data_IF_175482344545
#
_entry.id   IF_175482344545
#
_cell.length_a   1.000
_cell.length_b   1.000
_cell.length_c   1.000
_cell.angle_alpha   90.00
_cell.angle_beta   90.00
_cell.angle_gamma   90.00
#
_symmetry.space_group_name_H-M   'P 1'
#
loop_
_entity.id
_entity.type
_entity.pdbx_description
1 polymer ?
#
# COMPACT_ATOMS: atom_id res chain seq x y z
N UNK A 1 -15.15 0.89 9.06
CA UNK A 1 -14.03 1.53 9.07
C UNK A 1 -12.84 0.29 9.97
N UNK A 2 -13.27 -1.00 9.47
CA UNK A 2 -12.07 -1.86 10.27
C UNK A 2 -10.51 -2.11 9.09
N UNK A 3 -9.64 -1.55 10.00
CA UNK A 3 -8.83 -2.33 9.39
C UNK A 3 -8.22 -3.68 9.61
N UNK A 4 -7.83 -4.49 8.48
CA UNK A 4 -7.86 -5.96 8.31
C UNK A 4 -6.30 -6.30 8.45
N UNK A 5 -5.36 -5.68 7.81
CA UNK A 5 -4.02 -5.98 7.69
C UNK A 5 -3.34 -4.29 7.60
N UNK A 6 -1.86 -4.56 7.97
CA UNK A 6 -1.19 -3.23 7.84
C UNK A 6 0.46 -4.02 7.75
N UNK A 7 1.40 -2.89 7.14
CA UNK A 7 2.84 -3.78 6.46
C UNK A 7 3.40 -2.06 6.76
N UNK A 8 4.91 -1.98 7.32
CA UNK A 8 5.64 -1.30 6.98
C UNK A 8 7.12 -1.56 6.87
N UNK A 9 7.72 -1.01 6.10
CA UNK A 9 9.49 -1.02 6.32
C UNK A 9 9.97 0.40 6.18
N UNK A 10 11.15 0.71 6.85
CA UNK A 10 11.76 2.42 6.69
C UNK A 10 10.33 3.29 6.20
N UNK A 11 10.11 3.76 5.46
CA UNK A 11 9.52 5.14 5.34
C UNK A 11 8.24 4.87 4.87
N UNK A 12 7.82 3.13 4.21
CA UNK A 12 6.83 3.15 3.27
C UNK A 12 5.53 2.44 4.58
N UNK A 13 4.36 2.60 4.62
CA UNK A 13 3.24 2.17 5.12
C UNK A 13 2.27 1.89 4.32
N UNK A 14 1.61 0.62 4.48
CA UNK A 14 0.55 0.06 3.87
C UNK A 14 -0.83 -0.25 5.19
N UNK A 15 -1.69 0.32 4.84
CA UNK A 15 -3.26 -0.50 5.54
C UNK A 15 -3.92 -0.84 4.47
N UNK A 16 -4.78 -1.99 4.92
CA UNK A 16 -5.59 -2.91 4.23
C UNK A 16 -7.08 -2.68 5.28
N UNK A 17 -7.86 -2.25 4.68
CA UNK A 17 -9.33 -2.34 4.65
C UNK A 17 -10.12 -2.35 3.96
N UNK A 18 -11.38 -2.81 4.57
CA UNK A 18 -13.10 -3.45 3.66
C UNK A 18 -12.77 -2.69 2.09
N UNK A 19 -12.77 -0.73 2.33
CA UNK A 19 -12.89 -0.09 1.00
C UNK A 19 -11.76 -0.27 -0.12
N UNK A 20 -10.43 -0.60 0.69
CA UNK A 20 -9.38 -1.07 -0.20
C UNK A 20 -7.84 -0.69 0.21
N UNK A 21 -6.86 -0.34 -0.12
CA UNK A 21 -5.71 -0.32 0.43
C UNK A 21 -5.34 1.06 0.28
N UNK A 22 -4.83 1.86 1.44
CA UNK A 22 -4.29 2.88 1.21
C UNK A 22 -3.01 2.38 2.03
N UNK A 23 -1.68 3.51 1.71
CA UNK A 23 -0.56 3.75 1.46
C UNK A 23 -0.02 5.40 1.60
N UNK A 24 1.19 5.37 2.15
CA UNK A 24 1.88 6.55 2.56
C UNK A 24 3.18 6.45 2.82
N UNK A 25 3.94 7.37 2.72
CA UNK A 25 5.67 7.13 2.55
C UNK A 25 6.87 7.77 1.39
N UNK A 26 7.32 7.26 1.29
CA UNK A 26 8.21 7.38 0.29
C UNK A 26 8.18 6.58 -1.19
N UNK A 27 8.21 7.46 -2.19
CA UNK A 27 7.27 6.70 -3.43
C UNK A 27 8.42 7.13 -4.56
N UNK A 28 9.54 7.18 -4.22
CA UNK A 28 10.43 7.19 -5.05
C UNK A 28 10.85 6.08 -6.34
N UNK A 29 10.42 4.83 -6.28
CA UNK A 29 10.38 3.88 -6.85
C UNK A 29 9.17 3.50 -7.41
N UNK A 30 8.04 4.09 -7.04
CA UNK A 30 6.63 3.72 -7.07
C UNK A 30 6.14 2.36 -5.85
N UNK A 31 6.83 2.33 -4.87
CA UNK A 31 7.18 1.40 -3.92
C UNK A 31 5.47 1.18 -3.48
N UNK A 32 4.89 2.48 -3.55
CA UNK A 32 3.51 2.71 -3.28
C UNK A 32 2.60 2.42 -3.89
N UNK A 33 2.84 2.08 -5.16
CA UNK A 33 1.45 1.71 -6.05
C UNK A 33 0.72 3.11 -6.20
N UNK A 34 1.01 3.76 -5.83
CA UNK A 34 0.15 5.28 -6.85
C UNK A 34 0.81 5.70 -8.01
N UNK A 35 0.37 6.55 -8.98
CA UNK A 35 0.44 7.00 -10.53
C UNK A 35 1.85 7.42 -10.39
N UNK A 36 1.79 8.51 -9.41
CA UNK A 36 2.80 9.76 -9.16
C UNK A 36 3.95 8.90 -9.10
N UNK A 37 4.78 8.21 -9.93
CA UNK A 37 6.10 7.92 -9.10
C UNK A 37 6.78 9.24 -8.67
N UNK A 38 8.09 9.29 -7.70
CA UNK A 38 9.11 10.09 -7.70
C UNK A 38 8.66 10.95 -6.57
N UNK A 39 7.70 10.98 -6.20
CA UNK A 39 6.87 12.16 -5.03
C UNK A 39 6.33 11.04 -3.72
N UNK A 40 6.74 11.71 -2.27
CA UNK A 40 6.27 11.09 -1.78
C UNK A 40 4.60 11.46 -1.31
N UNK A 41 4.04 10.59 -0.54
CA UNK A 41 2.90 10.39 -0.19
C UNK A 41 2.37 10.67 1.43
N UNK A 42 1.99 11.91 1.95
CA UNK A 42 2.51 12.24 3.09
C UNK A 42 1.21 11.33 4.29
N UNK A 43 -0.01 11.18 3.86
CA UNK A 43 -0.70 11.14 4.53
C UNK A 43 -1.29 9.74 3.64
N UNK A 44 -1.91 8.50 4.35
CA UNK A 44 -2.22 7.68 3.43
C UNK A 44 -3.91 7.51 2.91
N UNK A 45 -3.05 7.40 1.32
CA UNK A 45 -4.24 7.76 0.41
C UNK A 45 -4.54 6.31 -0.14
N UNK A 46 -5.59 6.38 -0.96
CA UNK A 46 -5.83 5.08 -1.59
C UNK A 46 -5.09 4.86 -2.54
N UNK A 47 -4.75 3.31 -2.51
CA UNK A 47 -4.40 3.15 -3.83
C UNK A 47 -5.08 2.82 -5.24
N UNK A 48 -5.42 3.55 -5.94
CA UNK A 48 -6.02 3.92 -7.70
C UNK A 48 -6.22 2.33 -8.54
N UNK A 49 -6.60 1.26 -7.62
CA UNK A 49 -6.50 0.40 -7.71
C UNK A 49 -7.95 -0.85 -7.66
N UNK A 50 -8.29 -1.70 -8.32
CA UNK A 50 -9.02 -2.77 -8.35
C UNK A 50 -8.24 -4.20 -7.78
N UNK A 51 -8.40 -4.24 -6.03
CA UNK A 51 -7.94 -5.55 -5.60
C UNK A 51 -9.10 -6.38 -5.35
N UNK A 52 -8.55 -7.15 -5.52
CA UNK A 52 -9.51 -8.79 -4.89
C UNK A 52 -9.73 -8.66 -3.18
N UNK A 53 -9.88 -9.93 -2.58
CA UNK A 53 -9.66 -9.67 -1.30
C UNK A 53 -8.44 -9.83 -0.69
N UNK A 54 -7.67 -8.97 -0.15
CA UNK A 54 -6.48 -9.14 0.15
C UNK A 54 -6.48 -10.13 1.12
N UNK A 55 -5.03 -10.75 1.23
CA UNK A 55 -4.89 -12.41 2.07
C UNK A 55 -3.52 -12.36 2.54
N UNK A 56 -2.98 -11.37 1.94
CA UNK A 56 -1.58 -11.13 2.60
C UNK A 56 -0.77 -9.72 2.12
N UNK A 57 -0.18 -8.96 2.96
CA UNK A 57 0.74 -7.83 2.68
C UNK A 57 2.19 -7.70 3.19
N UNK A 58 3.09 -7.59 2.46
CA UNK A 58 4.48 -6.94 3.39
C UNK A 58 5.53 -6.08 2.55
N UNK A 59 6.31 -5.49 3.61
CA UNK A 59 6.90 -4.48 2.95
C UNK A 59 8.02 -4.68 2.76
N UNK A 60 9.21 -4.57 1.43
CA UNK A 60 10.59 -4.39 1.49
C UNK A 60 10.76 -2.96 1.98
N UNK A 61 12.29 -2.55 2.01
CA UNK A 61 13.01 -1.42 1.95
C UNK A 61 12.22 -0.40 0.24
N UNK A 62 12.00 -0.90 -0.80
CA UNK A 62 11.88 -0.16 -1.31
C UNK A 62 10.20 -0.95 -2.91
N UNK A 63 10.17 -2.11 -2.15
CA UNK A 63 8.81 -2.48 -3.01
C UNK A 63 7.68 -3.25 -2.10
N UNK A 64 6.54 -3.30 -2.77
CA UNK A 64 5.51 -4.22 -1.32
C UNK A 64 4.78 -5.04 -2.63
N UNK A 65 4.68 -6.46 -1.63
CA UNK A 65 4.02 -7.54 -2.31
C UNK A 65 2.55 -7.37 -1.76
N UNK A 66 1.73 -7.33 -2.45
CA UNK A 66 0.09 -7.39 -2.03
C UNK A 66 -0.44 -9.11 -2.91
N UNK A 67 -0.91 -9.87 -2.13
CA UNK A 67 -1.64 -10.91 -2.14
C UNK A 67 -3.02 -11.17 -2.65
N UNK A 68 -3.58 -11.10 -3.59
CA UNK A 68 -5.62 -10.93 -3.74
C UNK A 68 -5.96 -12.65 -3.61
N UNK A 69 -6.98 -12.98 -2.84
CA UNK A 69 -7.43 -14.27 -2.86
C UNK A 69 -8.62 -13.42 -4.76
N UNK A 70 -8.55 -15.31 -5.60
CA UNK A 70 -9.22 -15.16 -6.94
C UNK A 70 -10.63 -14.78 -6.82
#
# INVERSE_FOLDING_TARGET
NNVSDFATAGLITFVVKEDGVFSCGTNYYGELGHKENGENVDFLNKINFKFGKVVGITCGGSHTVIVVDD
#
